data_IF_423817071754
#
_entry.id   IF_423817071754
#
_cell.length_a   1.000
_cell.length_b   1.000
_cell.length_c   1.000
_cell.angle_alpha   90.00
_cell.angle_beta   90.00
_cell.angle_gamma   90.00
#
_symmetry.space_group_name_H-M   'P 1'
#
loop_
_entity.id
_entity.type
_entity.pdbx_description
1 polymer ?
#
# COMPACT_ATOMS: atom_id res chain seq x y z
N UNK A 1 -6.55 -35.38 12.47
CA UNK A 1 -7.19 -34.40 11.69
C UNK A 1 -6.50 -32.86 10.92
N UNK A 2 -6.69 -32.95 9.30
CA UNK A 2 -5.94 -31.51 9.28
C UNK A 2 -6.98 -30.69 8.79
N UNK A 3 -7.31 -29.18 9.83
CA UNK A 3 -8.10 -28.47 9.77
C UNK A 3 -8.04 -27.77 7.92
N UNK A 4 -7.66 -28.12 7.06
CA UNK A 4 -7.90 -27.60 6.10
C UNK A 4 -9.11 -26.72 5.69
N UNK A 5 -8.77 -25.05 6.50
CA UNK A 5 -10.03 -24.27 6.91
C UNK A 5 -10.26 -23.61 5.60
N UNK A 6 -11.13 -23.90 4.81
CA UNK A 6 -10.92 -23.31 3.57
C UNK A 6 -11.41 -21.92 2.82
N UNK A 7 -11.15 -21.23 4.18
CA UNK A 7 -11.54 -19.69 4.51
C UNK A 7 -10.72 -19.31 4.70
N UNK A 8 -9.51 -20.00 5.40
CA UNK A 8 -8.54 -18.67 6.50
C UNK A 8 -7.46 -18.55 5.90
N UNK A 9 -6.73 -19.16 4.68
CA UNK A 9 -5.75 -19.07 3.69
C UNK A 9 -5.98 -18.08 2.58
N UNK A 10 -7.06 -17.93 1.95
CA UNK A 10 -7.48 -17.07 0.94
C UNK A 10 -7.43 -15.50 1.52
N UNK A 11 -8.31 -15.52 2.45
CA UNK A 11 -9.20 -13.67 3.17
C UNK A 11 -7.82 -13.64 3.87
N UNK A 12 -6.40 -13.83 4.43
CA UNK A 12 -5.66 -13.41 4.94
C UNK A 12 -4.79 -12.65 3.99
N UNK A 13 -4.87 -13.16 2.26
CA UNK A 13 -3.61 -12.46 1.56
C UNK A 13 -4.60 -11.25 0.93
N UNK A 14 -5.89 -11.52 0.84
CA UNK A 14 -6.63 -10.56 0.19
C UNK A 14 -6.71 -9.24 1.71
N UNK A 15 -6.75 -9.52 2.79
CA UNK A 15 -6.84 -8.48 3.62
C UNK A 15 -5.39 -8.23 3.56
N UNK A 16 -4.20 -8.61 3.57
CA UNK A 16 -2.53 -7.87 3.68
C UNK A 16 -2.61 -6.90 2.10
N UNK A 17 -3.35 -7.37 0.95
CA UNK A 17 -2.97 -6.44 0.16
C UNK A 17 -3.87 -5.09 0.15
N UNK A 18 -5.14 -5.33 0.72
CA UNK A 18 -6.56 -4.47 1.13
C UNK A 18 -5.27 -3.20 1.84
N UNK A 19 -4.84 -4.12 3.14
CA UNK A 19 -4.08 -2.86 3.94
C UNK A 19 -2.92 -2.19 3.39
N UNK A 20 -2.61 -3.20 2.98
CA UNK A 20 -1.37 -2.15 2.07
C UNK A 20 -1.59 -1.35 1.10
N UNK A 21 -2.68 -1.34 0.16
CA UNK A 21 -3.03 -0.23 -0.47
C UNK A 21 -3.97 0.57 0.23
N UNK A 22 -4.51 0.52 1.24
CA UNK A 22 -5.00 1.82 2.37
C UNK A 22 -3.94 2.68 2.63
N UNK A 23 -2.64 1.68 3.53
CA UNK A 23 -1.58 2.47 3.97
C UNK A 23 -0.79 3.54 2.87
N UNK A 24 -0.24 3.12 1.69
CA UNK A 24 -0.07 3.45 0.99
C UNK A 24 -0.99 4.80 0.26
N UNK A 25 -2.24 4.90 0.22
CA UNK A 25 -3.05 5.89 -0.29
C UNK A 25 -2.53 6.72 0.72
N UNK A 26 -3.32 6.26 2.28
CA UNK A 26 -3.06 7.13 3.40
C UNK A 26 -1.55 8.03 3.10
N UNK A 27 -0.41 7.18 3.17
CA UNK A 27 0.36 8.05 2.51
C UNK A 27 1.20 8.76 1.41
N UNK A 28 0.31 8.61 0.75
CA UNK A 28 0.25 9.22 -0.84
C UNK A 28 -0.25 10.32 -0.81
N UNK A 29 -1.45 10.90 0.01
CA UNK A 29 -2.07 11.44 0.19
C UNK A 29 -1.65 12.58 1.43
N UNK A 30 -1.08 12.21 2.72
CA UNK A 30 -0.51 13.12 3.46
C UNK A 30 0.88 13.66 2.88
N UNK A 31 1.49 12.99 1.73
CA UNK A 31 3.02 13.24 0.77
C UNK A 31 2.10 14.59 -0.03
N UNK A 32 1.05 14.70 -0.73
CA UNK A 32 0.72 15.70 -1.50
C UNK A 32 -0.02 16.60 -0.90
N UNK A 33 -0.62 16.55 0.78
CA UNK A 33 -0.90 17.55 1.53
C UNK A 33 0.44 18.32 1.85
N UNK A 34 1.15 17.86 2.23
CA UNK A 34 2.35 17.83 3.15
C UNK A 34 3.28 19.18 2.14
N UNK A 35 3.36 18.69 1.11
CA UNK A 35 3.92 19.63 -0.27
C UNK A 35 2.70 20.49 -0.78
N UNK A 36 2.02 20.41 -0.61
CA UNK A 36 0.66 21.62 -0.85
C UNK A 36 1.24 22.93 -0.10
N UNK A 37 0.95 22.12 1.58
CA UNK A 37 1.31 22.82 2.55
C UNK A 37 2.57 23.89 2.69
N UNK A 38 3.84 22.95 2.08
CA UNK A 38 4.85 24.07 2.08
C UNK A 38 5.02 24.60 0.85
N UNK A 39 3.72 25.23 0.72
CA UNK A 39 3.50 26.18 -1.10
C UNK A 39 4.03 25.71 -2.47
N UNK A 40 3.83 24.66 -2.70
CA UNK A 40 3.83 23.63 -3.92
C UNK A 40 2.65 23.98 -4.65
N UNK A 41 2.52 24.48 -5.82
CA UNK A 41 1.10 24.29 -7.08
C UNK A 41 0.67 23.09 -6.80
N UNK A 42 -0.56 22.87 -6.83
CA UNK A 42 -1.74 21.77 -6.27
C UNK A 42 -0.93 21.01 -7.98
N UNK A 43 -0.80 21.15 -8.86
CA UNK A 43 -0.45 20.18 -9.92
C UNK A 43 0.63 19.40 -9.75
N UNK A 44 2.03 19.79 -9.58
CA UNK A 44 2.94 19.33 -9.01
C UNK A 44 2.95 18.46 -7.90
N UNK A 45 2.33 18.96 -6.73
CA UNK A 45 1.79 18.34 -5.31
C UNK A 45 1.25 17.06 -5.39
N UNK A 46 0.13 17.27 -6.66
CA UNK A 46 -0.66 15.88 -6.87
C UNK A 46 0.51 14.70 -7.96
N UNK A 47 1.15 15.18 -8.61
CA UNK A 47 2.39 14.30 -9.29
C UNK A 47 3.07 13.68 -8.05
N UNK A 48 3.30 14.30 -6.81
CA UNK A 48 4.24 13.75 -6.00
C UNK A 48 3.66 12.70 -4.78
N UNK A 49 2.59 13.24 -4.49
CA UNK A 49 1.19 12.42 -4.28
C UNK A 49 1.29 11.02 -4.41
N UNK A 50 1.10 10.77 -6.44
CA UNK A 50 0.48 9.92 -6.94
C UNK A 50 2.10 8.85 -6.95
N UNK A 51 2.47 9.65 -7.26
CA UNK A 51 4.25 8.86 -6.99
C UNK A 51 4.53 8.12 -5.86
N UNK A 52 4.60 8.57 -4.54
CA UNK A 52 4.68 8.28 -3.48
C UNK A 52 3.69 7.08 -2.92
N UNK A 53 2.54 7.12 -3.70
CA UNK A 53 1.07 5.85 -3.73
C UNK A 53 1.90 5.03 -4.55
N UNK A 54 2.04 5.29 -6.24
CA UNK A 54 2.87 4.07 -6.81
C UNK A 54 4.14 3.27 -6.00
N UNK A 55 4.62 4.15 -5.16
CA UNK A 55 6.52 4.05 -4.84
C UNK A 55 5.66 2.66 -3.45
N UNK A 56 4.78 3.30 -2.51
CA UNK A 56 4.79 2.79 -1.13
C UNK A 56 3.61 1.16 -1.33
N UNK A 57 2.34 1.24 -2.36
CA UNK A 57 1.88 0.26 -3.22
C UNK A 57 2.93 -0.55 -3.35
N UNK A 58 4.04 -0.77 -4.84
CA UNK A 58 5.02 -1.38 -4.93
C UNK A 58 5.82 -2.23 -3.80
N UNK A 59 6.31 -1.31 -3.21
CA UNK A 59 7.63 -1.97 -2.04
C UNK A 59 6.21 -2.75 -1.23
N UNK A 60 5.30 -2.44 -0.93
CA UNK A 60 4.30 -3.41 -0.24
C UNK A 60 4.20 -4.25 -0.58
N UNK A 61 3.36 -4.54 -1.89
CA UNK A 61 3.48 -5.50 -3.03
C UNK A 61 4.83 -6.74 -2.71
N UNK A 62 5.78 -5.83 -2.95
CA UNK A 62 6.72 -7.38 -3.03
C UNK A 62 7.21 -7.04 -1.29
N UNK A 63 6.96 -6.40 -0.29
CA UNK A 63 6.84 -7.31 0.98
C UNK A 63 6.40 -8.61 1.42
N UNK A 64 5.05 -8.26 0.87
CA UNK A 64 4.33 -9.42 1.12
C UNK A 64 4.55 -10.71 0.57
N UNK A 65 4.78 -10.49 -1.22
CA UNK A 65 5.56 -11.46 -2.16
C UNK A 65 6.84 -12.34 -1.52
N UNK A 66 8.22 -11.29 -0.64
CA UNK A 66 8.88 -11.87 -0.21
C UNK A 66 7.90 -12.77 1.18
N UNK A 67 7.59 -12.31 1.96
CA UNK A 67 6.68 -13.04 3.01
C UNK A 67 6.28 -14.28 3.03
N UNK A 68 5.50 -14.18 1.69
CA UNK A 68 4.79 -15.23 0.95
C UNK A 68 5.96 -16.34 0.37
N UNK A 69 6.95 -16.07 0.01
CA UNK A 69 8.26 -16.63 -0.78
C UNK A 69 8.91 -17.68 0.55
N UNK A 70 8.51 -16.77 1.88
CA UNK A 70 9.48 -17.68 2.88
C UNK A 70 8.52 -18.05 3.78
N UNK A 71 7.50 -18.87 3.66
CA UNK A 71 6.11 -19.09 4.48
C UNK A 71 5.98 -20.09 3.55
#
# INVERSE_FOLDING_TARGET
MSSTQPGCGSNHRVYAVIMVFQTSVILGLLAGIFMVALGMQPVPAVGVGGGALVATFTAGMTAVAYISRNS
#
